data_IF_193593730846
#
_entry.id   IF_193593730846
#
_cell.length_a   1.000
_cell.length_b   1.000
_cell.length_c   1.000
_cell.angle_alpha   90.00
_cell.angle_beta   90.00
_cell.angle_gamma   90.00
#
_symmetry.space_group_name_H-M   'P 1'
#
loop_
_entity.id
_entity.type
_entity.pdbx_description
1 polymer ?
#
# COMPACT_ATOMS: atom_id res chain seq x y z
N UNK A 1 26.39 -27.15 2.35
CA UNK A 1 25.18 -27.08 3.30
C UNK A 1 25.07 -25.47 3.72
N UNK A 2 23.70 -25.47 3.56
CA UNK A 2 23.40 -24.31 3.81
C UNK A 2 23.61 -24.08 5.07
N UNK A 3 23.88 -22.78 5.23
CA UNK A 3 23.79 -22.74 6.69
C UNK A 3 22.88 -22.38 7.79
N UNK A 4 22.85 -22.86 9.19
CA UNK A 4 21.70 -23.04 9.56
C UNK A 4 21.60 -21.48 10.15
N UNK A 5 20.60 -21.14 10.29
CA UNK A 5 19.96 -20.07 10.40
C UNK A 5 20.30 -19.64 12.12
N UNK A 6 20.72 -18.58 12.43
CA UNK A 6 21.37 -18.79 13.77
C UNK A 6 20.44 -16.78 13.88
N UNK A 7 20.74 -16.59 15.27
CA UNK A 7 20.50 -15.21 15.56
C UNK A 7 22.12 -14.79 16.59
N UNK A 8 21.88 -13.42 16.46
CA UNK A 8 22.94 -13.07 17.75
C UNK A 8 21.76 -12.37 18.85
N UNK A 9 22.22 -13.01 20.35
CA UNK A 9 21.68 -12.26 21.11
C UNK A 9 22.20 -10.87 21.56
N UNK A 10 21.68 -10.61 22.49
CA UNK A 10 21.82 -9.46 23.13
C UNK A 10 23.61 -8.96 23.88
N UNK A 11 23.79 -10.14 24.35
CA UNK A 11 25.43 -10.48 24.41
C UNK A 11 26.63 -10.39 23.92
N UNK A 12 25.96 -10.75 22.13
CA UNK A 12 26.75 -10.75 21.19
C UNK A 12 27.05 -12.34 21.28
N UNK A 13 26.31 -13.23 21.77
CA UNK A 13 26.67 -14.86 21.36
C UNK A 13 25.76 -15.11 20.22
N UNK A 14 26.77 -15.52 18.88
CA UNK A 14 25.98 -16.50 18.17
C UNK A 14 25.55 -17.82 18.35
N UNK A 15 23.94 -17.45 18.15
CA UNK A 15 22.79 -19.11 18.59
C UNK A 15 22.18 -19.55 17.44
N UNK A 16 22.11 -21.06 17.34
CA UNK A 16 21.11 -21.43 16.19
C UNK A 16 20.08 -21.16 16.82
N UNK A 17 19.02 -21.13 15.84
CA UNK A 17 17.51 -20.85 15.81
C UNK A 17 17.14 -22.03 16.46
N UNK A 18 17.22 -23.32 16.48
CA UNK A 18 16.66 -24.32 16.89
C UNK A 18 17.39 -24.74 18.32
N UNK A 19 18.41 -23.91 19.01
CA UNK A 19 18.40 -24.28 20.38
C UNK A 19 17.55 -23.39 21.07
N UNK A 20 16.95 -22.98 20.69
CA UNK A 20 15.93 -22.03 21.14
C UNK A 20 14.53 -22.30 21.18
N UNK A 21 14.14 -23.79 21.73
CA UNK A 21 13.27 -24.42 21.95
C UNK A 21 12.48 -24.38 20.43
N UNK A 22 12.74 -23.47 19.55
CA UNK A 22 11.49 -23.27 18.12
C UNK A 22 11.13 -24.99 17.65
N UNK A 23 10.67 -25.11 17.36
CA UNK A 23 10.36 -26.60 16.91
C UNK A 23 11.29 -26.41 15.22
N UNK A 24 12.15 -27.79 15.19
CA UNK A 24 12.98 -27.80 14.55
C UNK A 24 12.41 -27.71 13.10
N UNK A 25 12.59 -27.16 12.32
CA UNK A 25 11.78 -27.55 10.74
C UNK A 25 11.10 -25.97 10.57
N UNK A 26 10.80 -24.82 11.52
CA UNK A 26 10.33 -23.73 11.14
C UNK A 26 11.18 -22.72 10.58
N UNK A 27 12.88 -22.34 10.77
CA UNK A 27 13.55 -22.00 10.46
C UNK A 27 14.98 -22.59 9.88
N UNK A 28 14.77 -22.77 8.45
CA UNK A 28 15.87 -22.73 7.56
C UNK A 28 16.07 -21.76 6.54
N UNK A 29 17.46 -21.69 5.68
CA UNK A 29 17.52 -20.94 4.50
C UNK A 29 16.52 -20.52 4.12
N UNK A 30 16.23 -18.84 3.56
CA UNK A 30 15.55 -18.60 3.19
C UNK A 30 13.99 -18.37 3.77
N UNK A 31 13.68 -18.58 5.46
CA UNK A 31 12.53 -17.75 6.21
C UNK A 31 13.30 -16.71 6.32
N UNK A 32 12.24 -16.09 6.56
CA UNK A 32 12.44 -14.75 7.77
C UNK A 32 12.81 -14.61 8.80
N UNK A 33 14.56 -14.23 9.22
CA UNK A 33 14.71 -13.83 10.07
C UNK A 33 13.85 -12.90 11.45
N UNK A 34 13.43 -13.69 12.57
CA UNK A 34 12.46 -12.97 13.87
C UNK A 34 13.92 -12.80 14.50
N UNK A 35 14.01 -11.44 15.07
CA UNK A 35 15.27 -11.52 16.53
C UNK A 35 14.51 -11.50 17.38
N UNK A 36 15.12 -11.84 18.48
CA UNK A 36 15.26 -12.16 19.69
C UNK A 36 15.66 -10.61 20.51
N UNK A 37 15.02 -9.54 20.62
CA UNK A 37 14.90 -7.98 21.05
C UNK A 37 15.09 -8.17 22.24
N UNK A 38 14.58 -8.63 23.18
CA UNK A 38 15.13 -8.87 24.39
C UNK A 38 16.36 -9.66 25.39
N UNK A 39 17.01 -10.53 24.37
CA UNK A 39 18.37 -11.24 24.46
C UNK A 39 17.60 -12.31 25.43
N UNK A 40 17.01 -13.22 25.46
CA UNK A 40 16.40 -13.83 26.76
C UNK A 40 16.38 -15.51 26.09
N UNK A 41 16.76 -15.68 24.54
CA UNK A 41 17.20 -17.09 24.06
C UNK A 41 15.78 -17.55 23.64
N UNK A 42 14.47 -16.46 23.77
CA UNK A 42 13.29 -17.24 23.02
C UNK A 42 12.65 -16.26 22.47
N UNK A 43 11.76 -16.74 21.22
CA UNK A 43 11.37 -15.72 20.48
C UNK A 43 9.49 -15.81 20.93
N UNK A 44 9.31 -14.40 21.70
CA UNK A 44 7.88 -14.33 22.38
C UNK A 44 7.32 -13.41 22.12
N UNK A 45 6.21 -12.61 22.30
CA UNK A 45 5.43 -11.77 22.34
C UNK A 45 6.33 -10.33 23.02
N UNK A 46 7.35 -10.54 23.82
CA UNK A 46 8.04 -9.58 24.24
C UNK A 46 9.20 -8.94 23.40
N UNK A 47 9.33 -9.87 22.14
CA UNK A 47 10.11 -9.84 21.07
C UNK A 47 9.53 -8.40 19.90
N UNK A 48 8.52 -8.11 20.34
CA UNK A 48 7.48 -7.03 19.52
C UNK A 48 7.91 -5.56 19.83
N UNK A 49 7.59 -4.64 19.06
CA UNK A 49 7.91 -3.06 19.16
C UNK A 49 7.16 -2.93 18.06
N UNK A 50 7.18 -1.55 18.35
CA UNK A 50 6.84 -0.56 17.55
C UNK A 50 7.02 0.50 16.99
N UNK A 51 6.61 -0.48 15.40
CA UNK A 51 7.97 -0.22 13.96
C UNK A 51 7.34 1.07 13.54
N UNK A 52 5.56 1.62 13.54
CA UNK A 52 5.93 2.89 12.92
C UNK A 52 4.38 3.46 13.11
N UNK A 53 4.17 4.34 12.76
CA UNK A 53 2.82 5.19 12.75
C UNK A 53 2.05 5.04 11.30
N UNK A 54 0.36 4.74 11.24
CA UNK A 54 -0.31 4.48 10.29
C UNK A 54 -0.55 6.24 9.99
N UNK A 55 -0.25 6.81 10.63
CA UNK A 55 -1.02 8.80 10.54
C UNK A 55 0.66 9.37 9.47
N UNK A 56 -0.24 10.06 8.85
CA UNK A 56 1.16 10.65 7.77
C UNK A 56 1.65 12.00 8.75
N UNK A 57 2.67 11.90 8.71
CA UNK A 57 3.60 13.01 8.87
C UNK A 57 3.14 14.34 8.47
N UNK A 58 2.91 14.63 7.16
CA UNK A 58 1.91 15.59 6.52
C UNK A 58 1.22 15.46 5.85
N UNK A 59 -0.53 16.07 5.88
CA UNK A 59 -1.04 15.97 4.62
C UNK A 59 -1.47 17.13 4.23
N UNK A 60 -2.38 17.61 3.28
CA UNK A 60 -3.19 18.87 2.92
C UNK A 60 -3.58 18.40 1.58
N UNK A 61 -4.15 19.63 1.35
CA UNK A 61 -4.74 19.76 -0.18
C UNK A 61 -4.24 20.83 -0.90
N UNK A 62 -4.28 20.85 -2.46
CA UNK A 62 -3.81 22.18 -2.80
C UNK A 62 -5.06 22.62 -3.77
N UNK A 63 -5.20 23.46 -3.84
CA UNK A 63 -6.20 24.17 -4.70
C UNK A 63 -5.80 25.01 -5.91
N UNK A 64 -5.90 25.12 -7.04
CA UNK A 64 -6.10 26.12 -8.11
C UNK A 64 -6.93 26.09 -9.10
N UNK A 65 -7.43 27.52 -9.00
CA UNK A 65 -8.51 28.31 -9.96
C UNK A 65 -8.23 28.79 -11.08
N UNK A 66 -8.33 28.84 -12.11
CA UNK A 66 -8.20 29.41 -13.55
C UNK A 66 -8.95 29.74 -14.44
N UNK A 67 -8.94 31.27 -14.93
CA UNK A 67 -10.28 31.68 -15.64
C UNK A 67 -9.39 32.28 -16.62
N UNK A 68 -9.52 31.52 -18.02
CA UNK A 68 -9.67 32.58 -19.13
C UNK A 68 -10.21 32.89 -20.31
N UNK A 69 -10.87 33.98 -20.21
CA UNK A 69 -11.93 34.47 -21.10
C UNK A 69 -13.40 34.05 -20.62
N UNK A 70 -14.52 33.29 -21.44
CA UNK A 70 -15.19 31.91 -21.34
C UNK A 70 -14.82 30.93 -20.74
N UNK A 71 -13.80 30.10 -20.32
CA UNK A 71 -13.38 29.30 -19.63
C UNK A 71 -12.86 29.30 -18.52
N UNK A 72 -13.36 28.27 -17.47
CA UNK A 72 -12.50 28.29 -15.90
C UNK A 72 -12.17 26.90 -15.95
N UNK A 73 -11.59 26.40 -15.32
CA UNK A 73 -10.77 25.19 -14.93
C UNK A 73 -10.19 25.22 -13.29
N UNK A 74 -10.79 24.20 -12.40
CA UNK A 74 -10.64 24.21 -11.05
C UNK A 74 -10.00 22.95 -11.13
N UNK A 75 -8.88 22.26 -10.17
CA UNK A 75 -8.41 21.07 -9.49
C UNK A 75 -8.00 21.14 -8.18
N UNK A 76 -8.34 20.27 -7.52
CA UNK A 76 -8.05 20.05 -6.30
C UNK A 76 -7.37 18.27 -6.17
N UNK A 77 -6.23 18.65 -5.44
CA UNK A 77 -4.91 17.49 -5.33
C UNK A 77 -5.11 17.23 -3.52
N UNK A 78 -5.19 16.22 -3.73
CA UNK A 78 -4.68 15.52 -2.12
C UNK A 78 -3.55 15.06 -1.93
N UNK A 79 -2.23 15.29 -1.10
CA UNK A 79 -1.26 14.98 -0.84
C UNK A 79 -0.75 14.40 1.25
N UNK A 80 -0.12 13.49 1.17
CA UNK A 80 0.38 12.60 2.08
C UNK A 80 0.94 12.51 2.21
N UNK A 81 2.50 12.38 3.09
CA UNK A 81 3.62 12.43 3.35
C UNK A 81 3.85 11.21 4.47
N UNK A 82 4.83 10.66 4.16
CA UNK A 82 5.19 9.64 5.37
C UNK A 82 4.54 8.99 6.51
N UNK A 83 3.41 7.95 5.42
CA UNK A 83 2.42 7.11 6.29
C UNK A 83 2.85 6.07 5.69
N UNK A 84 2.75 4.90 7.15
CA UNK A 84 3.23 3.77 7.41
C UNK A 84 2.17 2.71 6.99
N UNK A 85 2.07 1.72 6.07
CA UNK A 85 0.89 0.54 5.38
C UNK A 85 1.86 -0.27 5.74
N UNK A 86 0.82 -1.24 6.42
CA UNK A 86 1.40 -3.07 6.47
C UNK A 86 0.62 -3.41 5.98
N UNK A 87 1.34 -4.29 4.83
CA UNK A 87 0.98 -5.38 3.81
C UNK A 87 0.57 -6.57 4.50
N UNK A 88 -0.25 -7.04 4.67
CA UNK A 88 -0.71 -8.07 5.22
C UNK A 88 -0.52 -9.74 4.44
N UNK A 89 -1.73 -9.19 2.97
CA UNK A 89 -1.90 -9.99 1.80
C UNK A 89 -0.67 -10.50 1.14
N UNK A 90 0.52 -10.14 1.28
CA UNK A 90 1.54 -10.51 0.38
C UNK A 90 1.73 -11.89 0.82
N UNK A 91 1.61 -11.93 2.51
CA UNK A 91 1.63 -13.59 2.95
C UNK A 91 0.85 -14.58 2.08
N UNK A 92 -0.60 -14.08 2.16
CA UNK A 92 -1.69 -15.18 1.85
C UNK A 92 -1.50 -14.82 -0.01
N UNK A 93 -1.23 -13.94 -1.18
CA UNK A 93 -1.09 -14.40 -1.75
C UNK A 93 -0.26 -15.28 -2.50
N UNK A 94 0.82 -15.30 -2.01
CA UNK A 94 2.25 -15.85 -2.12
C UNK A 94 2.06 -17.75 -2.39
N UNK A 95 0.44 -18.06 -1.39
CA UNK A 95 0.92 -19.09 -0.99
C UNK A 95 -0.50 -19.59 -1.27
N UNK A 96 -0.30 -19.87 -3.38
CA UNK A 96 -1.47 -20.08 -3.90
C UNK A 96 -2.08 -21.97 -4.24
N UNK A 97 -1.06 -22.74 -3.06
CA UNK A 97 -1.74 -23.96 -2.50
C UNK A 97 -2.64 -24.28 -1.68
N UNK A 98 -3.07 -23.20 -0.66
CA UNK A 98 -3.80 -23.30 1.06
C UNK A 98 -5.28 -23.19 0.16
N UNK A 99 -5.56 -22.12 -0.17
CA UNK A 99 -6.63 -21.88 -0.58
C UNK A 99 -6.74 -21.22 -2.08
N UNK A 100 -7.39 -22.19 -2.81
CA UNK A 100 -7.37 -21.99 -4.21
C UNK A 100 -8.50 -20.85 -4.70
N UNK A 101 -9.44 -20.76 -3.74
CA UNK A 101 -10.41 -19.24 -4.19
C UNK A 101 -9.95 -18.14 -3.05
N UNK A 102 -9.14 -18.26 -2.69
CA UNK A 102 -8.48 -16.79 -1.63
C UNK A 102 -7.41 -16.82 -2.58
N UNK A 103 -6.53 -17.58 -3.60
CA UNK A 103 -5.44 -16.64 -4.01
C UNK A 103 -5.40 -15.66 -5.13
N UNK A 104 -4.74 -14.78 -4.47
CA UNK A 104 -4.50 -13.71 -5.57
C UNK A 104 -3.25 -14.18 -6.89
N UNK A 105 -4.05 -14.00 -8.09
CA UNK A 105 -2.99 -14.67 -9.34
C UNK A 105 -2.14 -13.31 -9.52
N UNK A 106 -1.45 -13.48 -8.37
CA UNK A 106 0.32 -13.25 -8.77
C UNK A 106 0.96 -13.63 -9.68
N UNK A 107 1.68 -13.05 -10.74
CA UNK A 107 2.86 -13.58 -11.54
C UNK A 107 3.25 -14.22 -10.91
N UNK A 108 4.27 -15.48 -10.18
CA UNK A 108 5.01 -16.19 -9.24
C UNK A 108 6.30 -15.46 -10.27
N UNK A 109 6.55 -15.45 -11.85
CA UNK A 109 7.77 -14.74 -12.07
C UNK A 109 8.40 -13.76 -12.15
N UNK A 110 7.17 -13.04 -11.44
CA UNK A 110 7.84 -11.59 -11.29
C UNK A 110 7.87 -11.41 -9.68
N UNK A 111 7.27 -12.36 -8.71
CA UNK A 111 8.22 -12.02 -7.48
C UNK A 111 9.27 -12.19 -7.36
N UNK A 112 10.61 -11.66 -7.03
CA UNK A 112 11.62 -12.30 -6.53
C UNK A 112 11.50 -12.13 -5.35
N UNK A 113 11.72 -13.53 -4.98
CA UNK A 113 11.57 -14.60 -3.77
C UNK A 113 12.74 -15.26 -3.42
N UNK A 114 13.64 -15.46 -2.17
CA UNK A 114 14.58 -16.25 -1.91
C UNK A 114 14.80 -17.62 -2.72
N UNK A 115 15.47 -18.43 -3.39
CA UNK A 115 16.13 -19.37 -4.35
C UNK A 115 17.11 -19.75 -3.69
N UNK A 116 17.88 -19.38 -3.40
CA UNK A 116 19.18 -19.51 -2.91
C UNK A 116 20.18 -19.01 -2.61
N UNK A 117 21.51 -19.53 -2.05
CA UNK A 117 22.45 -18.09 -0.97
C UNK A 117 22.84 -17.08 -2.10
N UNK A 118 22.84 -17.94 -3.48
CA UNK A 118 23.83 -16.50 -4.81
C UNK A 118 22.38 -15.54 -4.47
N UNK A 119 21.09 -15.27 -5.13
CA UNK A 119 19.67 -14.47 -4.83
C UNK A 119 20.62 -13.40 -3.87
N UNK A 120 20.75 -12.09 -4.79
CA UNK A 120 20.91 -10.66 -4.38
C UNK A 120 19.28 -9.94 -3.79
N UNK A 121 19.60 -9.75 -2.80
CA UNK A 121 18.38 -8.97 -2.54
C UNK A 121 16.81 -9.11 -2.45
N UNK A 122 17.04 -10.28 -2.27
CA UNK A 122 15.49 -10.86 -2.34
C UNK A 122 14.39 -10.12 -1.50
N UNK A 123 13.24 -9.70 -2.00
CA UNK A 123 12.35 -8.81 -1.89
C UNK A 123 11.28 -10.25 -0.37
N UNK A 124 11.27 -11.31 -1.41
CA UNK A 124 10.23 -12.40 -0.30
C UNK A 124 11.11 -13.61 0.07
N UNK A 125 10.52 -13.81 1.01
CA UNK A 125 11.03 -15.40 1.69
C UNK A 125 11.35 -16.08 0.56
N UNK A 126 11.38 -17.61 0.75
CA UNK A 126 11.48 -18.91 -0.32
C UNK A 126 9.79 -19.17 -0.06
N UNK A 127 9.64 -19.18 -1.30
CA UNK A 127 7.93 -19.56 -1.82
C UNK A 127 7.76 -20.86 -1.27
N UNK A 128 8.82 -21.81 -1.35
CA UNK A 128 8.09 -23.25 -0.54
C UNK A 128 8.22 -23.59 0.90
N UNK A 129 8.99 -22.43 1.66
CA UNK A 129 8.78 -22.57 2.98
C UNK A 129 7.08 -22.77 3.81
N UNK A 130 6.35 -22.14 3.03
CA UNK A 130 4.96 -21.73 3.92
C UNK A 130 4.11 -23.63 3.46
N UNK A 131 4.85 -24.41 2.28
CA UNK A 131 4.37 -25.46 2.45
C UNK A 131 4.21 -26.51 3.13
N UNK A 132 5.70 -26.64 3.50
CA UNK A 132 6.00 -27.77 4.33
C UNK A 132 5.82 -28.13 5.82
N UNK A 133 5.69 -26.86 6.71
CA UNK A 133 5.82 -26.67 7.86
C UNK A 133 4.60 -25.84 8.62
N UNK A 134 4.18 -25.72 7.78
CA UNK A 134 2.78 -24.58 8.43
C UNK A 134 3.60 -23.15 9.22
N UNK A 135 3.85 -22.46 8.40
CA UNK A 135 4.86 -21.30 9.29
C UNK A 135 3.84 -20.64 10.42
N UNK A 136 4.20 -21.14 11.20
CA UNK A 136 2.94 -20.81 12.42
C UNK A 136 3.22 -18.75 12.92
N UNK A 137 4.14 -18.33 12.44
CA UNK A 137 5.06 -17.30 12.84
C UNK A 137 3.72 -16.56 11.31
N UNK A 138 2.22 -16.47 11.29
CA UNK A 138 1.58 -15.87 10.67
C UNK A 138 1.47 -14.15 11.48
N UNK A 139 2.59 -13.74 11.73
CA UNK A 139 2.78 -12.40 12.69
C UNK A 139 2.67 -11.41 11.53
N UNK A 140 3.10 -10.05 12.10
CA UNK A 140 3.05 -8.47 11.43
C UNK A 140 4.36 -8.18 11.61
N UNK A 141 5.43 -8.65 10.36
CA UNK A 141 6.74 -7.93 10.39
C UNK A 141 6.96 -6.40 9.77
N UNK A 142 7.68 -5.87 10.13
CA UNK A 142 8.47 -4.60 9.90
C UNK A 142 8.84 -4.69 8.33
N UNK A 143 9.51 -5.76 7.97
CA UNK A 143 9.28 -5.95 6.79
C UNK A 143 8.04 -5.67 5.83
N UNK A 144 6.92 -5.50 6.05
CA UNK A 144 6.19 -5.60 5.34
C UNK A 144 5.30 -4.58 5.87
N UNK A 145 5.64 -3.47 5.77
CA UNK A 145 5.52 -2.05 6.39
C UNK A 145 6.53 -1.01 5.41
N UNK A 146 5.41 -0.72 4.61
CA UNK A 146 5.92 0.16 2.98
C UNK A 146 5.62 2.02 4.12
N UNK A 147 6.90 2.53 3.94
CA UNK A 147 7.05 4.08 3.98
C UNK A 147 5.99 4.50 2.49
N UNK A 148 5.05 5.53 2.82
CA UNK A 148 3.80 5.97 1.77
C UNK A 148 4.65 7.85 1.66
N UNK A 149 4.48 7.65 0.27
CA UNK A 149 4.16 9.38 -0.38
C UNK A 149 3.01 9.17 -1.24
N UNK A 150 1.83 10.20 -1.18
CA UNK A 150 0.72 10.23 -2.59
C UNK A 150 0.80 11.44 -2.75
N UNK A 151 0.07 11.80 -4.15
CA UNK A 151 -0.35 12.92 -4.30
C UNK A 151 -1.26 12.50 -5.74
N UNK A 152 -3.01 12.75 -5.37
CA UNK A 152 -3.86 12.15 -6.01
C UNK A 152 -4.38 13.94 -6.18
N UNK A 153 -4.75 13.81 -7.55
CA UNK A 153 -5.78 14.67 -8.24
C UNK A 153 -7.02 14.40 -8.15
N UNK A 154 -7.83 14.37 -7.08
CA UNK A 154 -8.82 14.46 -6.26
C UNK A 154 -10.42 14.79 -7.71
N UNK A 155 -10.03 15.99 -8.30
CA UNK A 155 -11.15 16.68 -9.08
C UNK A 155 -10.54 17.64 -10.09
N UNK A 156 -10.86 17.32 -11.12
CA UNK A 156 -10.69 18.16 -12.49
C UNK A 156 -11.75 18.66 -12.73
N UNK A 157 -12.12 19.81 -12.82
CA UNK A 157 -13.51 20.67 -13.46
C UNK A 157 -12.88 21.55 -15.01
N UNK A 158 -13.39 21.42 -15.97
CA UNK A 158 -13.10 22.48 -16.72
C UNK A 158 -14.61 22.88 -17.35
N UNK A 159 -14.88 23.85 -17.02
CA UNK A 159 -16.07 24.91 -17.35
C UNK A 159 -15.88 25.48 -18.85
N UNK A 160 -17.17 25.98 -19.60
CA UNK A 160 -17.74 26.76 -20.51
C UNK A 160 -18.58 27.91 -20.26
N UNK A 161 -18.52 29.23 -19.78
CA UNK A 161 -19.62 29.94 -19.92
C UNK A 161 -19.62 30.89 -20.96
N UNK A 162 -21.69 30.47 -21.49
CA UNK A 162 -21.92 30.79 -23.27
C UNK A 162 -21.78 31.93 -22.55
N UNK A 163 -21.67 32.72 -23.92
CA UNK A 163 -21.90 34.44 -24.01
C UNK A 163 -23.00 34.93 -24.11
N UNK A 164 -23.23 35.98 -22.92
CA UNK A 164 -24.51 36.77 -22.90
C UNK A 164 -25.41 36.87 -24.24
N UNK A 165 -25.04 37.12 -25.09
CA UNK A 165 -25.56 37.03 -26.55
C UNK A 165 -26.25 36.00 -26.89
N UNK A 166 -25.76 34.83 -26.56
CA UNK A 166 -25.99 33.42 -26.32
C UNK A 166 -27.09 33.26 -25.84
N UNK A 167 -27.40 33.19 -24.71
CA UNK A 167 -27.39 33.08 -23.44
C UNK A 167 -28.98 33.56 -23.42
N UNK A 168 -29.20 35.12 -23.90
CA UNK A 168 -30.29 36.11 -24.01
C UNK A 168 -31.07 35.35 -25.48
N UNK A 169 -30.61 34.30 -26.53
CA UNK A 169 -31.25 34.04 -27.25
C UNK A 169 -32.31 32.84 -26.95
N UNK A 170 -31.66 32.42 -25.81
CA UNK A 170 -32.70 31.12 -25.41
C UNK A 170 -33.26 31.62 -24.12
N UNK A 171 -33.56 32.50 -23.99
CA UNK A 171 -33.99 33.64 -22.76
C UNK A 171 -33.54 33.49 -20.90
N UNK A 172 -32.02 33.19 -21.19
CA UNK A 172 -31.41 32.20 -19.99
C UNK A 172 -30.75 34.03 -19.85
N UNK A 173 -30.46 34.39 -18.56
CA UNK A 173 -29.49 35.25 -18.22
C UNK A 173 -28.32 34.62 -18.04
N UNK A 174 -27.69 33.48 -17.45
CA UNK A 174 -26.72 32.76 -17.63
C UNK A 174 -26.54 31.23 -18.21
N UNK A 175 -25.52 30.60 -18.74
CA UNK A 175 -25.24 29.21 -19.06
C UNK A 175 -23.95 29.12 -19.21
N UNK A 176 -23.77 27.63 -18.17
CA UNK A 176 -22.61 26.88 -18.28
C UNK A 176 -22.46 25.64 -18.54
N UNK A 177 -21.72 25.48 -19.13
CA UNK A 177 -21.74 23.72 -19.82
C UNK A 177 -20.14 23.45 -18.95
N UNK A 178 -19.74 22.03 -18.07
CA UNK A 178 -18.65 21.93 -17.27
C UNK A 178 -18.53 20.37 -17.61
N UNK A 179 -17.19 19.73 -17.61
CA UNK A 179 -17.33 18.65 -17.28
C UNK A 179 -16.42 17.99 -16.12
N UNK A 180 -16.69 17.19 -15.38
CA UNK A 180 -15.44 16.97 -14.18
C UNK A 180 -15.21 15.67 -14.08
N UNK A 181 -13.41 15.06 -13.92
CA UNK A 181 -13.17 14.22 -13.87
C UNK A 181 -12.95 13.82 -12.36
N UNK A 182 -13.01 12.74 -11.55
CA UNK A 182 -12.78 12.93 -10.04
C UNK A 182 -11.66 11.37 -9.97
N UNK A 183 -10.61 11.67 -9.73
CA UNK A 183 -9.51 10.42 -9.07
C UNK A 183 -8.81 9.95 -10.33
N UNK A 184 -8.50 11.33 -11.03
CA UNK A 184 -8.14 11.12 -12.35
C UNK A 184 -6.55 10.78 -12.65
N UNK A 185 -5.62 10.52 -11.82
CA UNK A 185 -4.83 10.04 -11.01
C UNK A 185 -4.25 10.11 -9.94
N UNK A 186 -3.83 9.46 -9.72
CA UNK A 186 -2.63 9.09 -8.43
C UNK A 186 -0.95 8.27 -8.66
N UNK A 187 -0.03 9.67 -7.64
CA UNK A 187 1.04 9.09 -8.04
C UNK A 187 1.38 8.77 -6.68
N UNK A 188 2.16 7.79 -6.34
CA UNK A 188 2.56 6.67 -5.21
C UNK A 188 3.75 5.99 -5.47
N UNK A 189 4.37 5.88 -4.18
CA UNK A 189 5.18 4.91 -4.39
C UNK A 189 4.85 3.30 -3.71
N UNK A 190 3.84 3.28 -3.48
CA UNK A 190 3.19 2.71 -2.30
C UNK A 190 2.81 1.18 -3.57
N UNK A 191 3.37 0.25 -3.25
CA UNK A 191 3.24 -1.07 -3.49
C UNK A 191 1.82 -1.84 -4.24
N UNK A 192 0.91 -1.74 -3.13
CA UNK A 192 -0.54 -1.82 -3.57
C UNK A 192 -1.28 -1.19 -4.56
N UNK A 193 -2.92 -1.61 -4.35
CA UNK A 193 -3.40 -0.86 -5.07
C UNK A 193 -3.94 0.62 -5.19
N UNK A 194 -4.49 1.21 -3.86
CA UNK A 194 -4.58 2.58 -3.57
C UNK A 194 -4.28 2.49 -2.10
N UNK A 195 -3.08 3.68 -1.72
CA UNK A 195 -2.90 3.74 -0.57
C UNK A 195 -4.26 4.30 0.64
N UNK A 196 -4.94 5.13 -0.09
CA UNK A 196 -6.01 6.08 0.51
C UNK A 196 -7.04 5.32 1.03
N UNK A 197 -7.32 3.86 0.14
CA UNK A 197 -8.13 3.43 0.71
C UNK A 197 -7.99 2.55 2.04
N UNK A 198 -6.65 2.47 2.23
CA UNK A 198 -6.39 1.37 3.71
C UNK A 198 -6.57 2.67 4.97
N UNK A 199 -7.27 2.07 6.36
CA UNK A 199 -7.50 2.50 7.13
C UNK A 199 -6.32 3.54 7.61
N UNK A 200 -6.95 4.43 8.20
CA UNK A 200 -5.39 5.82 9.24
C UNK A 200 -5.38 5.07 10.42
N UNK A 201 -6.34 4.46 10.56
CA UNK A 201 -6.43 3.92 12.12
C UNK A 201 -5.57 2.58 12.44
N UNK A 202 -5.51 1.83 11.37
CA UNK A 202 -4.56 0.57 11.89
C UNK A 202 -3.59 0.57 10.65
N UNK A 203 -3.47 1.18 10.18
CA UNK A 203 -2.88 0.90 9.07
C UNK A 203 -2.44 0.00 8.13
N UNK A 204 -3.44 -1.22 7.95
CA UNK A 204 -3.32 -2.66 7.73
C UNK A 204 -4.35 -2.74 6.24
N UNK A 205 -3.44 -3.13 5.32
CA UNK A 205 -3.78 -3.26 3.70
C UNK A 205 -4.52 -4.86 3.68
N UNK A 206 -5.53 -5.21 4.11
CA UNK A 206 -5.92 -6.80 4.48
C UNK A 206 -6.54 -7.13 3.04
N UNK A 207 -6.51 -6.48 1.98
CA UNK A 207 -6.99 -6.87 0.68
C UNK A 207 -8.70 -7.22 1.10
N UNK A 208 -9.78 -6.24 0.56
CA UNK A 208 -11.05 -6.15 0.38
C UNK A 208 -11.79 -4.82 0.13
N UNK A 209 -10.59 -3.98 -0.45
CA UNK A 209 -11.49 -2.82 -0.48
C UNK A 209 -10.76 -2.16 -2.41
N UNK A 210 -12.08 -2.02 -2.87
CA UNK A 210 -11.36 -1.49 -4.46
C UNK A 210 -10.92 0.05 -4.21
N UNK A 211 -10.31 -0.09 -5.41
CA UNK A 211 -9.67 1.53 -5.53
C UNK A 211 -10.68 2.21 -6.28
N UNK A 212 -10.12 3.96 -5.96
CA UNK A 212 -11.07 4.70 -6.28
C UNK A 212 -11.72 4.84 -7.60
N UNK A 213 -12.53 4.78 -7.97
CA UNK A 213 -12.82 4.46 -9.51
C UNK A 213 -12.85 6.22 -10.07
N UNK A 214 -12.23 6.20 -11.24
CA UNK A 214 -12.35 7.32 -11.80
C UNK A 214 -13.58 7.69 -12.28
N UNK A 215 -14.40 9.09 -12.13
CA UNK A 215 -15.50 9.44 -12.44
C UNK A 215 -15.48 10.73 -13.41
N UNK A 216 -16.45 10.49 -14.40
CA UNK A 216 -16.37 12.07 -15.10
C UNK A 216 -18.22 12.00 -15.25
N UNK A 217 -18.16 13.50 -15.16
CA UNK A 217 -19.54 13.87 -14.89
C UNK A 217 -19.87 15.48 -16.06
N UNK A 218 -20.66 15.44 -17.10
CA UNK A 218 -21.15 16.33 -17.59
C UNK A 218 -22.38 17.24 -16.77
N UNK A 219 -22.05 18.26 -17.13
CA UNK A 219 -23.40 19.19 -16.38
C UNK A 219 -23.66 19.92 -16.93
N UNK A 220 -24.30 20.72 -16.79
CA UNK A 220 -25.22 22.74 -17.01
C UNK A 220 -25.64 22.80 -16.36
N UNK A 221 -25.65 23.93 -15.72
CA UNK A 221 -25.86 25.50 -15.12
C UNK A 221 -26.82 26.49 -16.04
N UNK A 222 -27.46 26.45 -15.80
CA UNK A 222 -28.53 27.81 -16.62
C UNK A 222 -29.46 28.67 -15.59
N UNK A 223 -29.20 29.95 -15.66
CA UNK A 223 -29.64 31.00 -15.14
C UNK A 223 -31.12 31.50 -15.86
N UNK A 224 -32.04 31.65 -15.14
CA UNK A 224 -32.86 32.77 -16.13
C UNK A 224 -32.98 34.05 -15.44
#
# INVERSE_FOLDING_TARGET
MDEIPYIYLASGVKQPLYDMGINEGIFYPGTRRILDLNGDGQITEDDQYFASSPLPQMHGGIFCDLRWKDFDLSMAFNYSLGRHILRVYDDYSLQPWETPENSIRVDLRKVHAWENKNTKNPKYPRLQSYKNNGDQFVGLYDSDIENIHLLRLKQLTLGYNLNENVSKKFGLSSARIYVTAENLFLLSNYSGLDPEIVSIFDGIDALGSYPLPRKFTIGLSVNF
#
